data_IF_097348433589
#
_entry.id   IF_097348433589
#
_cell.length_a   1.000
_cell.length_b   1.000
_cell.length_c   1.000
_cell.angle_alpha   90.00
_cell.angle_beta   90.00
_cell.angle_gamma   90.00
#
_symmetry.space_group_name_H-M   'P 1'
#
loop_
_entity.id
_entity.type
_entity.pdbx_description
1 polymer ?
#
# COMPACT_ATOMS: atom_id res chain seq x y z
N UNK A 1 1.63 -46.05 10.63
CA UNK A 1 1.38 -45.78 8.75
C UNK A 1 0.86 -44.41 9.35
N UNK A 2 2.38 -43.32 8.67
CA UNK A 2 2.17 -42.20 8.67
C UNK A 2 1.48 -41.25 7.43
N UNK A 3 0.63 -41.02 7.57
CA UNK A 3 -0.05 -39.84 6.09
C UNK A 3 0.67 -38.68 6.11
N UNK A 4 1.16 -38.89 4.91
CA UNK A 4 1.80 -37.61 3.66
C UNK A 4 0.52 -36.78 3.66
N UNK A 5 0.66 -35.60 3.97
CA UNK A 5 -0.18 -34.23 3.78
C UNK A 5 0.89 -34.13 2.20
N UNK A 6 -0.43 -33.61 1.75
CA UNK A 6 0.06 -32.80 -0.06
C UNK A 6 0.31 -31.41 0.30
N UNK A 7 1.79 -31.76 -0.04
CA UNK A 7 2.23 -30.24 -0.28
C UNK A 7 1.49 -28.97 -0.93
N UNK A 8 1.50 -27.83 -1.22
CA UNK A 8 0.45 -26.86 -1.43
C UNK A 8 1.15 -26.59 -3.27
N UNK A 9 0.08 -26.07 -4.01
CA UNK A 9 0.17 -26.05 -5.29
C UNK A 9 1.03 -25.06 -5.88
N UNK A 10 1.81 -24.30 -4.48
CA UNK A 10 1.98 -23.17 -5.35
C UNK A 10 3.84 -23.31 -5.21
N UNK A 11 4.36 -24.22 -4.78
CA UNK A 11 5.65 -24.73 -4.46
C UNK A 11 6.35 -25.67 -5.64
N UNK A 12 5.51 -25.46 -6.88
CA UNK A 12 5.16 -26.50 -7.96
C UNK A 12 5.92 -25.12 -9.71
N UNK A 13 6.43 -24.25 -9.20
CA UNK A 13 6.97 -22.96 -10.26
C UNK A 13 8.81 -23.11 -10.08
N UNK A 14 9.72 -23.88 -10.02
CA UNK A 14 10.83 -23.85 -10.24
C UNK A 14 11.63 -25.06 -10.88
N UNK A 15 11.40 -25.28 -12.47
CA UNK A 15 12.62 -25.92 -13.23
C UNK A 15 12.65 -25.52 -14.27
N UNK A 16 14.12 -24.95 -13.98
CA UNK A 16 14.57 -24.03 -14.98
C UNK A 16 14.79 -25.00 -16.43
N UNK A 17 14.60 -24.59 -17.51
CA UNK A 17 14.83 -25.05 -18.77
C UNK A 17 16.49 -24.99 -18.89
N UNK A 18 16.72 -26.61 -18.99
CA UNK A 18 18.13 -26.67 -19.65
C UNK A 18 18.44 -26.20 -21.45
N UNK A 19 19.20 -25.67 -21.65
CA UNK A 19 19.32 -25.15 -23.46
C UNK A 19 19.67 -26.49 -24.09
N UNK A 20 19.35 -26.78 -25.73
CA UNK A 20 20.15 -27.59 -26.46
C UNK A 20 21.07 -26.96 -27.11
N UNK A 21 22.53 -27.79 -27.73
CA UNK A 21 23.30 -27.21 -27.59
C UNK A 21 23.73 -27.05 -29.06
N UNK A 22 25.26 -26.58 -29.17
CA UNK A 22 26.52 -26.74 -30.30
C UNK A 22 25.95 -26.49 -31.85
N UNK A 23 26.63 -25.44 -32.30
CA UNK A 23 27.44 -25.91 -33.47
C UNK A 23 28.54 -24.75 -33.66
N UNK A 24 29.73 -26.05 -33.63
CA UNK A 24 31.58 -25.68 -33.56
C UNK A 24 31.90 -25.09 -35.13
N UNK A 25 32.21 -24.35 -35.39
CA UNK A 25 33.14 -24.37 -36.27
C UNK A 25 34.63 -23.80 -36.50
N UNK A 26 35.78 -24.90 -36.66
CA UNK A 26 37.26 -24.15 -36.22
C UNK A 26 37.78 -23.51 -37.13
N UNK A 27 38.16 -21.57 -36.95
CA UNK A 27 38.94 -21.67 -37.83
C UNK A 27 40.34 -20.47 -37.09
N UNK A 28 41.34 -21.02 -37.34
CA UNK A 28 42.78 -20.62 -37.61
C UNK A 28 43.45 -19.34 -36.75
N UNK A 29 43.94 -19.22 -36.16
CA UNK A 29 45.35 -18.28 -35.83
C UNK A 29 45.35 -17.40 -36.78
N UNK A 30 45.59 -15.87 -35.85
CA UNK A 30 46.39 -15.07 -36.33
C UNK A 30 46.29 -14.02 -34.89
N UNK A 31 47.50 -14.51 -34.24
CA UNK A 31 48.45 -13.63 -33.38
C UNK A 31 49.21 -12.70 -34.17
N UNK A 32 48.93 -11.18 -33.44
CA UNK A 32 50.21 -10.09 -34.02
C UNK A 32 49.50 -8.86 -32.89
N UNK A 33 50.20 -8.64 -32.33
CA UNK A 33 50.68 -7.97 -30.99
C UNK A 33 50.34 -6.30 -31.20
N UNK A 34 49.69 -5.55 -30.21
CA UNK A 34 50.22 -4.83 -29.69
C UNK A 34 49.75 -4.30 -28.27
N UNK A 35 50.13 -3.57 -27.21
CA UNK A 35 49.19 -3.42 -25.95
C UNK A 35 48.54 -2.50 -25.57
N UNK A 36 46.82 -2.92 -25.17
CA UNK A 36 46.34 -1.71 -24.51
C UNK A 36 46.01 -1.88 -23.66
N UNK A 37 46.07 -0.67 -22.34
CA UNK A 37 46.19 -0.48 -20.98
C UNK A 37 45.13 -1.30 -20.36
N UNK A 38 44.81 -1.40 -19.05
CA UNK A 38 44.91 -1.84 -17.88
C UNK A 38 42.90 -1.24 -17.98
N UNK A 39 42.39 -1.95 -18.34
CA UNK A 39 40.60 -1.58 -18.48
C UNK A 39 39.87 -0.84 -16.43
N UNK A 40 40.23 0.23 -16.45
CA UNK A 40 39.53 0.55 -15.00
C UNK A 40 37.95 -0.38 -15.37
N UNK A 41 37.62 -0.69 -14.24
CA UNK A 41 36.27 -0.68 -13.84
C UNK A 41 35.19 -0.10 -14.21
N UNK A 42 34.22 0.02 -15.36
CA UNK A 42 33.13 0.78 -15.35
C UNK A 42 32.26 0.62 -14.23
N UNK A 43 32.20 1.38 -13.58
CA UNK A 43 30.87 1.55 -12.28
C UNK A 43 30.46 1.88 -13.05
N UNK A 44 29.24 1.03 -13.28
CA UNK A 44 27.75 1.13 -14.07
C UNK A 44 26.76 2.22 -12.77
N UNK A 45 27.32 3.47 -12.97
CA UNK A 45 26.30 4.52 -12.20
C UNK A 45 24.74 4.43 -12.29
N UNK A 46 24.48 3.49 -11.54
CA UNK A 46 22.89 3.69 -11.38
C UNK A 46 22.16 4.90 -12.43
N UNK A 47 21.30 5.19 -13.35
CA UNK A 47 21.00 6.30 -13.50
C UNK A 47 20.05 7.49 -12.53
N UNK A 48 20.63 8.22 -12.61
CA UNK A 48 19.76 9.52 -11.90
C UNK A 48 18.61 9.01 -11.51
N UNK A 49 17.49 8.86 -10.75
CA UNK A 49 16.26 9.05 -10.82
C UNK A 49 15.02 9.72 -10.92
N UNK A 50 14.82 10.38 -12.24
CA UNK A 50 14.55 11.26 -12.68
C UNK A 50 13.05 11.80 -11.40
N UNK A 51 12.74 13.30 -11.36
CA UNK A 51 11.92 13.40 -10.20
C UNK A 51 10.67 13.29 -11.32
N UNK A 52 9.82 12.12 -10.22
CA UNK A 52 8.89 11.79 -11.26
C UNK A 52 7.54 12.97 -11.43
N UNK A 53 7.43 12.75 -12.83
CA UNK A 53 6.18 13.34 -13.10
C UNK A 53 5.18 13.69 -12.38
N UNK A 54 4.69 14.95 -11.41
CA UNK A 54 3.79 15.42 -10.54
C UNK A 54 2.15 14.64 -11.16
N UNK A 55 1.90 13.65 -10.30
CA UNK A 55 0.36 13.10 -10.32
C UNK A 55 -0.85 13.69 -9.80
N UNK A 56 -1.48 13.68 -11.54
CA UNK A 56 -2.62 14.60 -11.04
C UNK A 56 -3.37 14.58 -9.78
N UNK A 57 -3.45 16.46 -9.12
CA UNK A 57 -4.20 16.32 -8.02
C UNK A 57 -5.58 15.59 -7.89
N UNK A 58 -5.90 15.24 -7.39
CA UNK A 58 -7.35 14.39 -7.25
C UNK A 58 -8.18 14.40 -6.03
N UNK A 59 -9.31 14.96 -6.44
CA UNK A 59 -10.02 15.96 -5.53
C UNK A 59 -11.99 15.25 -5.70
N UNK A 60 -12.02 15.24 -4.24
CA UNK A 60 -13.55 14.72 -4.30
C UNK A 60 -14.54 16.35 -4.37
N UNK A 61 -15.78 15.75 -5.36
CA UNK A 61 -16.47 16.90 -5.53
C UNK A 61 -17.02 17.66 -4.40
N UNK A 62 -16.56 17.68 -3.02
CA UNK A 62 -17.24 18.09 -2.13
C UNK A 62 -15.90 19.13 -1.50
N UNK A 63 -14.80 19.42 -2.38
CA UNK A 63 -13.81 19.64 -1.58
C UNK A 63 -13.04 19.52 -0.68
N UNK A 64 -13.59 18.45 0.12
CA UNK A 64 -13.44 17.94 1.46
C UNK A 64 -12.10 16.79 1.04
N UNK A 65 -11.72 16.52 0.19
CA UNK A 65 -10.37 15.34 0.19
C UNK A 65 -9.45 15.61 -1.10
N UNK A 66 -8.31 16.48 -0.90
CA UNK A 66 -7.77 16.81 -2.21
C UNK A 66 -5.99 16.04 -2.22
N UNK A 67 -6.00 15.14 -2.54
CA UNK A 67 -4.81 14.07 -2.39
C UNK A 67 -4.27 14.62 -4.10
N UNK A 68 -2.82 15.14 -3.46
CA UNK A 68 -1.86 15.78 -4.30
C UNK A 68 -1.10 14.41 -3.83
N UNK A 69 0.57 14.12 -4.53
CA UNK A 69 1.38 13.50 -5.17
C UNK A 69 2.10 13.34 -4.16
N UNK A 70 2.30 14.19 -2.80
CA UNK A 70 3.19 13.53 -1.81
C UNK A 70 2.23 13.90 -0.23
N UNK A 71 1.34 14.61 -0.16
CA UNK A 71 0.21 14.80 1.10
C UNK A 71 -1.34 14.65 0.49
N UNK A 72 -1.36 14.20 1.91
CA UNK A 72 -3.87 13.89 1.46
C UNK A 72 -3.81 14.84 2.26
N UNK A 73 -4.91 15.91 1.97
CA UNK A 73 -5.66 16.59 3.05
C UNK A 73 -7.19 16.46 2.82
N UNK A 74 -7.51 15.75 3.94
CA UNK A 74 -8.79 15.92 4.84
C UNK A 74 -9.28 16.61 5.51
N UNK A 75 -10.28 17.11 5.40
CA UNK A 75 -11.41 18.21 6.10
C UNK A 75 -10.34 19.36 6.63
N UNK A 76 -8.96 19.74 5.74
CA UNK A 76 -8.30 20.66 6.32
C UNK A 76 -7.66 19.90 6.81
N UNK A 77 -7.29 19.09 7.33
CA UNK A 77 -5.84 18.19 7.93
C UNK A 77 -4.88 17.88 6.95
N UNK A 78 -3.80 17.88 7.26
CA UNK A 78 -2.52 17.60 5.89
C UNK A 78 -1.83 15.96 6.77
N UNK A 79 -1.52 15.25 5.62
CA UNK A 79 -1.24 14.16 5.88
C UNK A 79 -0.24 13.51 5.06
N UNK A 80 1.23 13.14 5.07
CA UNK A 80 1.90 13.16 4.30
C UNK A 80 1.91 11.70 4.13
N UNK A 81 1.82 11.03 2.23
CA UNK A 81 1.49 9.83 2.17
C UNK A 81 2.43 8.95 2.37
N UNK A 82 3.99 8.94 3.13
CA UNK A 82 5.15 8.36 3.32
C UNK A 82 4.71 7.92 5.07
N UNK A 83 3.84 8.92 5.53
CA UNK A 83 3.38 8.44 6.97
C UNK A 83 2.02 7.57 6.65
N UNK A 84 1.24 7.57 5.55
CA UNK A 84 0.31 6.63 5.51
C UNK A 84 0.56 5.35 5.39
N UNK A 85 -0.18 4.45 6.00
CA UNK A 85 0.19 2.71 5.65
C UNK A 85 -1.37 2.32 5.16
N UNK A 86 -2.58 2.86 5.28
CA UNK A 86 -3.45 2.60 4.75
C UNK A 86 -4.90 3.82 4.71
N UNK A 87 -5.24 3.87 3.84
CA UNK A 87 -7.17 4.22 4.15
C UNK A 87 -8.17 3.16 4.18
N UNK A 88 -9.28 3.38 4.94
CA UNK A 88 -10.33 2.39 4.65
C UNK A 88 -11.53 3.45 4.50
N UNK A 89 -12.78 2.98 3.96
CA UNK A 89 -13.75 3.50 4.33
C UNK A 89 -15.40 2.25 4.45
N UNK A 90 -15.78 2.83 5.37
CA UNK A 90 -16.69 2.05 6.28
C UNK A 90 -18.03 2.95 6.16
N UNK A 91 -19.05 1.68 5.67
CA UNK A 91 -20.58 2.46 6.06
C UNK A 91 -21.14 2.30 7.58
N UNK A 92 -21.35 3.08 7.86
CA UNK A 92 -22.08 3.48 9.30
C UNK A 92 -23.31 2.41 9.28
N UNK A 93 -23.82 1.82 9.00
CA UNK A 93 -25.31 1.53 9.08
C UNK A 93 -25.49 1.34 10.32
N UNK A 94 -26.45 2.76 10.52
CA UNK A 94 -26.87 3.13 11.67
C UNK A 94 -27.88 2.09 12.64
N UNK A 95 -27.41 0.90 12.92
CA UNK A 95 -28.40 0.08 13.45
C UNK A 95 -29.08 0.51 14.64
N UNK A 96 -28.79 1.64 15.03
CA UNK A 96 -29.97 2.43 16.32
C UNK A 96 -30.51 3.00 15.57
N UNK A 97 -30.95 2.96 14.16
CA UNK A 97 -32.30 3.93 13.59
C UNK A 97 -33.30 3.10 13.10
N UNK A 98 -32.54 1.47 13.07
CA UNK A 98 -33.08 0.28 12.43
C UNK A 98 -33.70 -0.31 13.73
N UNK A 99 -32.95 -0.16 15.03
CA UNK A 99 -33.69 -0.77 16.40
C UNK A 99 -34.70 0.21 16.85
N UNK A 100 -34.30 1.49 16.95
CA UNK A 100 -35.22 2.49 17.19
C UNK A 100 -36.96 2.63 16.48
N UNK A 101 -36.53 2.50 14.97
CA UNK A 101 -37.83 2.36 14.53
C UNK A 101 -38.50 0.55 14.77
N UNK A 102 -38.01 -0.50 14.59
CA UNK A 102 -38.24 -1.39 15.30
C UNK A 102 -38.70 -1.49 16.42
N UNK A 103 -38.51 -1.06 17.14
CA UNK A 103 -38.99 -0.69 18.69
C UNK A 103 -39.99 0.20 18.89
N UNK A 104 -40.47 1.60 17.78
CA UNK A 104 -41.61 2.05 17.69
C UNK A 104 -42.60 1.39 16.51
N UNK A 105 -42.33 0.17 16.27
CA UNK A 105 -43.27 0.11 15.14
C UNK A 105 -44.12 -1.36 16.46
N UNK A 106 -42.75 -1.91 16.96
CA UNK A 106 -43.42 -2.76 18.27
C UNK A 106 -44.40 -1.95 19.05
N UNK A 107 -44.59 -0.66 19.43
CA UNK A 107 -44.66 -0.13 20.68
C UNK A 107 -46.32 0.28 19.72
N UNK A 108 -46.26 0.23 18.11
CA UNK A 108 -47.47 0.87 17.61
C UNK A 108 -48.52 -0.88 17.31
N UNK A 109 -47.45 -1.65 17.58
CA UNK A 109 -48.62 -2.97 16.80
C UNK A 109 -48.90 -2.89 18.47
N UNK A 110 -48.01 -3.04 19.68
CA UNK A 110 -48.80 -3.57 21.16
C UNK A 110 -49.92 -2.07 21.24
N UNK A 111 -50.26 -0.99 20.57
CA UNK A 111 -51.26 0.13 21.28
C UNK A 111 -52.57 -0.01 20.08
N UNK A 112 -51.62 -0.52 18.86
CA UNK A 112 -52.95 -1.06 18.04
C UNK A 112 -53.88 -2.60 18.81
N UNK A 113 -52.81 -3.18 19.09
CA UNK A 113 -54.03 -5.07 19.47
C UNK A 113 -54.52 -4.39 20.83
N UNK A 114 -54.19 -3.23 21.69
CA UNK A 114 -54.49 -2.90 22.96
C UNK A 114 -56.04 -2.07 22.61
N UNK A 115 -55.88 -1.25 21.68
CA UNK A 115 -57.08 -0.34 21.06
C UNK A 115 -57.63 -0.60 19.90
N UNK A 116 -58.36 -1.59 20.07
CA UNK A 116 -59.36 -1.97 18.97
C UNK A 116 -60.18 -1.34 17.94
N UNK A 117 -59.69 0.11 18.44
CA UNK A 117 -61.41 0.77 17.36
C UNK A 117 -60.06 2.30 16.89
N UNK A 118 -58.93 2.83 17.06
CA UNK A 118 -58.66 4.14 16.59
C UNK A 118 -57.63 3.79 15.09
N UNK A 119 -58.14 3.53 14.20
CA UNK A 119 -56.99 3.67 12.87
C UNK A 119 -56.13 4.55 12.95
N UNK A 120 -56.48 5.89 13.31
CA UNK A 120 -55.91 6.90 13.38
C UNK A 120 -54.10 7.04 13.57
N UNK A 121 -53.90 6.80 15.14
CA UNK A 121 -52.62 6.57 16.06
C UNK A 121 -51.50 5.29 14.98
N UNK A 122 -52.52 4.33 14.99
CA UNK A 122 -51.54 3.42 14.33
C UNK A 122 -51.23 4.36 12.89
N UNK A 123 -51.49 4.48 12.16
CA UNK A 123 -51.49 5.56 11.20
C UNK A 123 -50.76 5.93 10.94
N UNK A 124 -50.42 7.24 12.37
CA UNK A 124 -49.17 8.36 12.48
C UNK A 124 -48.09 7.02 13.27
N UNK A 125 -48.43 6.96 13.93
CA UNK A 125 -47.11 5.47 14.27
C UNK A 125 -46.19 4.49 12.64
N UNK A 126 -46.91 3.98 12.22
CA UNK A 126 -46.39 3.83 11.26
C UNK A 126 -45.63 4.86 10.18
N UNK A 127 -46.43 5.52 9.57
CA UNK A 127 -45.82 7.02 9.25
C UNK A 127 -44.78 7.60 9.72
N UNK A 128 -44.39 7.92 10.81
CA UNK A 128 -43.44 8.04 12.09
C UNK A 128 -42.05 7.43 11.79
N UNK A 129 -42.78 6.10 12.13
CA UNK A 129 -41.39 4.71 12.32
C UNK A 129 -41.17 4.79 10.45
N UNK A 130 -42.15 4.69 9.68
CA UNK A 130 -41.70 4.98 8.14
C UNK A 130 -40.67 5.76 7.76
N UNK A 131 -40.54 7.18 8.21
CA UNK A 131 -40.28 8.34 8.03
C UNK A 131 -38.88 8.00 8.67
N UNK A 132 -38.65 7.74 10.19
CA UNK A 132 -37.47 7.41 10.50
C UNK A 132 -36.40 6.32 9.80
N UNK A 133 -36.59 4.94 9.44
CA UNK A 133 -36.62 4.28 8.66
C UNK A 133 -35.94 5.26 7.48
N UNK A 134 -36.93 5.70 6.61
CA UNK A 134 -35.73 6.24 5.15
C UNK A 134 -35.09 7.54 5.98
N UNK A 135 -34.97 8.33 6.95
CA UNK A 135 -34.01 9.10 7.29
C UNK A 135 -33.15 7.99 7.69
N UNK A 136 -32.86 7.17 8.38
CA UNK A 136 -31.94 6.56 8.81
C UNK A 136 -31.57 6.03 7.74
N UNK A 137 -32.00 5.72 6.40
CA UNK A 137 -30.55 5.14 5.55
C UNK A 137 -30.13 5.60 4.98
N UNK A 138 -30.07 7.08 5.23
CA UNK A 138 -28.73 8.41 4.63
C UNK A 138 -28.06 8.24 5.16
N UNK A 139 -26.97 7.12 5.62
CA UNK A 139 -25.59 6.87 6.08
C UNK A 139 -24.91 7.81 5.83
N UNK A 140 -23.83 8.06 7.41
CA UNK A 140 -22.24 8.46 6.88
C UNK A 140 -21.73 7.59 6.66
N UNK A 141 -20.42 7.37 5.70
CA UNK A 141 -19.56 6.93 5.65
C UNK A 141 -18.04 7.45 6.78
N UNK A 142 -17.54 6.33 7.19
CA UNK A 142 -16.91 6.20 8.01
C UNK A 142 -15.24 6.57 7.19
N UNK A 143 -14.16 7.41 7.19
CA UNK A 143 -12.92 7.05 6.41
C UNK A 143 -12.52 6.87 7.65
N UNK A 144 -10.84 5.81 7.54
CA UNK A 144 -10.32 5.62 8.55
C UNK A 144 -8.86 5.59 7.95
N UNK A 145 -8.34 6.30 8.25
CA UNK A 145 -6.47 6.66 7.88
C UNK A 145 -5.63 5.70 9.15
N UNK A 146 -4.84 4.90 8.88
CA UNK A 146 -3.90 4.00 9.75
C UNK A 146 -2.41 4.99 9.20
N UNK A 147 -2.03 5.40 9.96
CA UNK A 147 -0.44 6.03 10.49
C UNK A 147 0.26 4.94 10.93
N UNK A 148 1.57 5.05 10.77
CA UNK A 148 2.57 4.32 10.74
C UNK A 148 3.20 4.75 12.30
N UNK A 149 3.04 3.76 13.46
CA UNK A 149 3.12 3.50 14.73
C UNK A 149 2.09 4.98 15.19
N UNK A 150 0.91 5.11 15.19
CA UNK A 150 0.15 5.80 15.44
C UNK A 150 -1.38 5.16 15.42
N UNK A 151 -2.23 5.96 16.12
CA UNK A 151 -3.50 5.42 15.96
C UNK A 151 -4.32 6.10 14.62
N UNK A 152 -5.37 5.77 14.78
CA UNK A 152 -5.87 5.28 12.98
C UNK A 152 -6.82 6.95 13.48
N UNK A 153 -6.65 7.70 12.08
CA UNK A 153 -7.42 8.86 12.32
C UNK A 153 -8.80 8.71 11.88
N UNK A 154 -9.97 9.10 12.41
CA UNK A 154 -11.60 8.58 12.02
C UNK A 154 -12.06 10.08 11.19
N UNK A 155 -12.57 9.78 10.12
CA UNK A 155 -13.28 11.21 9.97
C UNK A 155 -15.22 10.38 9.29
N UNK A 156 -15.86 11.42 9.56
CA UNK A 156 -16.99 11.19 9.00
C UNK A 156 -16.84 12.06 7.32
N UNK A 157 -17.59 11.13 6.23
CA UNK A 157 -17.79 11.41 5.41
C UNK A 157 -19.37 11.86 4.58
N UNK A 158 -19.84 12.89 4.17
CA UNK A 158 -21.29 12.84 3.58
C UNK A 158 -20.99 12.17 1.98
N UNK A 159 -22.41 11.81 1.72
CA UNK A 159 -22.34 11.13 -0.19
C UNK A 159 -22.23 9.99 0.03
N UNK A 160 -22.29 9.48 -0.98
CA UNK A 160 -22.34 7.85 -1.83
C UNK A 160 -20.60 7.27 -1.27
N UNK A 161 -20.80 6.08 -0.95
CA UNK A 161 -20.05 5.06 -0.64
C UNK A 161 -19.33 5.06 -1.74
N UNK A 162 -19.86 4.62 -3.02
CA UNK A 162 -18.79 4.12 -4.45
C UNK A 162 -17.83 5.09 -4.53
N UNK A 163 -18.35 6.37 -4.68
CA UNK A 163 -17.69 7.55 -5.07
C UNK A 163 -16.07 7.39 -3.90
N UNK A 164 -16.37 7.37 -3.05
CA UNK A 164 -15.26 7.36 -1.50
C UNK A 164 -14.47 5.77 -1.49
N UNK A 165 -14.95 4.93 -1.89
CA UNK A 165 -14.34 3.71 -2.24
C UNK A 165 -13.15 3.95 -3.47
N UNK A 166 -13.52 4.85 -4.52
CA UNK A 166 -12.63 4.89 -5.59
C UNK A 166 -11.73 5.81 -5.45
N UNK A 167 -11.91 7.13 -4.59
CA UNK A 167 -10.86 7.71 -4.16
C UNK A 167 -10.10 7.05 -2.92
N UNK A 168 -10.58 6.43 -1.81
CA UNK A 168 -9.55 5.64 -1.05
C UNK A 168 -8.72 3.81 -2.02
N UNK A 169 -9.88 3.72 -3.38
CA UNK A 169 -8.71 2.57 -4.14
C UNK A 169 -7.64 3.55 -4.87
N UNK A 170 -7.39 4.76 -5.11
CA UNK A 170 -6.52 5.45 -5.69
C UNK A 170 -5.39 6.13 -4.67
N UNK A 171 -5.96 6.37 -3.61
CA UNK A 171 -4.89 6.90 -2.22
C UNK A 171 -4.32 5.43 -1.84
N UNK A 172 -4.68 4.32 -1.73
CA UNK A 172 -3.79 3.22 -1.63
C UNK A 172 -3.13 3.21 -2.74
N UNK A 173 -3.35 3.31 -3.84
CA UNK A 173 -2.05 2.63 -4.65
C UNK A 173 -1.34 3.73 -4.37
N UNK A 174 -1.28 4.95 -4.64
CA UNK A 174 -0.48 5.67 -4.60
C UNK A 174 0.53 5.68 -3.08
N UNK A 175 -0.05 5.36 -2.03
CA UNK A 175 0.04 5.00 -0.47
C UNK A 175 1.43 3.78 -0.88
N UNK A 176 1.25 2.75 -1.59
CA UNK A 176 1.66 1.96 -1.70
C UNK A 176 2.97 2.29 -3.19
N UNK A 177 2.75 2.34 -3.99
CA UNK A 177 4.01 3.01 -4.45
C UNK A 177 5.02 3.67 -3.70
N UNK A 178 4.57 4.57 -3.03
CA UNK A 178 5.53 5.54 -2.29
C UNK A 178 6.05 4.68 -1.39
N UNK A 179 5.51 3.49 -0.78
CA UNK A 179 6.39 2.53 0.04
C UNK A 179 7.41 1.62 -0.75
N UNK A 180 7.25 1.31 -2.23
CA UNK A 180 7.87 0.58 -3.01
C UNK A 180 8.89 1.05 -3.50
N UNK A 181 9.17 3.09 -3.87
CA UNK A 181 9.79 3.56 -4.05
C UNK A 181 10.86 3.49 -2.94
N UNK A 182 10.27 4.00 -1.64
CA UNK A 182 11.15 4.01 -0.10
C UNK A 182 11.84 2.90 0.00
N UNK A 183 11.57 1.69 -0.19
CA UNK A 183 11.98 -0.09 0.07
C UNK A 183 12.74 -0.14 -1.33
N UNK A 184 12.97 0.29 -2.64
CA UNK A 184 13.96 0.50 -3.17
C UNK A 184 15.12 1.27 -3.44
N UNK A 185 14.28 2.99 -2.25
CA UNK A 185 15.58 3.62 -2.05
C UNK A 185 16.80 3.14 -0.74
N UNK A 186 16.09 2.56 0.05
CA UNK A 186 16.42 1.82 1.03
C UNK A 186 17.67 0.69 0.72
N UNK A 187 17.01 -0.09 0.04
CA UNK A 187 17.69 -1.26 -0.37
C UNK A 187 19.09 -1.41 -1.34
N UNK A 188 19.51 0.15 -2.33
CA UNK A 188 19.93 0.22 -2.91
C UNK A 188 21.15 1.04 -2.14
N UNK A 189 20.75 1.80 -1.05
CA UNK A 189 21.86 2.47 0.14
C UNK A 189 22.28 1.30 0.80
N UNK A 190 21.74 0.29 0.89
CA UNK A 190 22.35 -1.00 1.64
C UNK A 190 23.24 -1.45 0.42
N UNK A 191 22.79 -1.87 -0.26
CA UNK A 191 23.67 -2.69 -1.39
C UNK A 191 25.34 -1.84 -1.29
N UNK A 192 24.75 -0.82 -1.81
CA UNK A 192 26.35 0.13 -1.38
C UNK A 192 27.01 0.46 -0.17
N UNK A 193 26.17 0.04 0.73
CA UNK A 193 27.35 -0.06 2.37
C UNK A 193 27.88 -1.52 2.11
N UNK A 194 27.10 -2.38 1.71
CA UNK A 194 27.83 -3.79 1.30
C UNK A 194 28.98 -3.93 0.75
N UNK A 195 28.71 -2.88 -0.68
CA UNK A 195 30.00 -2.80 -1.22
C UNK A 195 31.02 -2.45 -1.63
N UNK A 196 31.11 -1.16 -0.20
CA UNK A 196 32.19 -0.87 0.35
C UNK A 196 32.55 -1.70 1.86
N UNK A 197 32.17 -2.77 2.10
CA UNK A 197 32.50 -3.30 2.58
C UNK A 197 33.38 -4.72 2.36
N UNK A 198 33.04 -5.30 0.95
CA UNK A 198 33.63 -6.37 0.71
C UNK A 198 34.81 -4.85 -0.23
N UNK A 199 35.18 -3.93 -0.70
CA UNK A 199 35.87 -3.41 -1.24
C UNK A 199 37.28 -3.29 -0.10
N UNK A 200 36.54 -2.34 1.39
CA UNK A 200 37.77 -2.44 2.09
C UNK A 200 38.21 -4.15 2.72
N UNK A 201 37.65 -5.19 2.68
CA UNK A 201 38.18 -6.14 3.08
C UNK A 201 38.62 -7.15 1.75
N UNK A 202 38.63 -6.97 0.53
CA UNK A 202 39.74 -7.34 -0.11
C UNK A 202 40.90 -6.17 -0.71
N UNK A 203 41.06 -5.24 0.01
CA UNK A 203 42.53 -4.59 0.11
C UNK A 203 43.66 -5.58 0.61
N UNK A 204 44.56 -6.02 -0.26
CA UNK A 204 45.44 -6.71 0.40
C UNK A 204 45.88 -6.47 2.10
N UNK A 205 46.97 -7.33 2.59
CA UNK A 205 47.21 -6.90 3.93
C UNK A 205 48.18 -6.19 3.25
N UNK A 206 48.60 -4.67 4.02
CA UNK A 206 49.75 -4.08 3.75
C UNK A 206 51.08 -5.17 3.47
N UNK A 207 52.17 -4.73 2.83
CA UNK A 207 53.05 -5.14 2.26
C UNK A 207 53.61 -5.02 3.62
N UNK A 208 54.44 -6.56 4.46
CA UNK A 208 55.32 -6.16 5.56
C UNK A 208 56.13 -5.42 5.50
N UNK A 209 56.34 -3.67 6.19
CA UNK A 209 57.24 -3.37 5.91
C UNK A 209 58.19 -3.89 6.75
N UNK A 210 59.36 -4.65 6.41
CA UNK A 210 60.16 -5.31 7.02
C UNK A 210 61.06 -3.70 6.80
N UNK A 211 61.19 -3.64 7.69
CA UNK A 211 62.03 -2.17 8.79
C UNK A 211 63.56 -2.53 8.02
N UNK A 212 64.62 -2.04 7.12
CA UNK A 212 65.74 -2.61 7.07
C UNK A 212 66.75 -2.87 8.56
N UNK A 213 66.88 -3.57 9.30
CA UNK A 213 67.64 -3.62 10.18
C UNK A 213 68.92 -2.88 10.32
N UNK A 214 69.36 -2.52 11.18
CA UNK A 214 70.36 -1.29 11.00
C UNK A 214 71.48 -1.97 11.24
N UNK A 215 72.28 -2.01 10.79
CA UNK A 215 74.27 -2.54 10.48
C UNK A 215 74.56 -2.80 11.76
N UNK A 216 75.23 -4.38 11.69
CA UNK A 216 75.71 -4.47 12.78
C UNK A 216 77.79 -5.17 12.00
#
# INVERSE_FOLDING_TARGET
MPATVPAPQWARSSTAGAPPAATSTPSTNAETSLPEAPVPPVVEALPPLLPPTPLPTVQSPDGRFVLTDTHLTVLGQTFGLRELEQAEVQRVRWVLWVLLGGLGLTTVLIAFLQNWLHTLPAMVGLATTALLLAYGQRGTNRLRLWRLGREAAHFTLPGELATWQRLVGELNRRISRVHDRAAAEAAALLAAAEAELVAVQALPPAPDNTLPTPFA
#
